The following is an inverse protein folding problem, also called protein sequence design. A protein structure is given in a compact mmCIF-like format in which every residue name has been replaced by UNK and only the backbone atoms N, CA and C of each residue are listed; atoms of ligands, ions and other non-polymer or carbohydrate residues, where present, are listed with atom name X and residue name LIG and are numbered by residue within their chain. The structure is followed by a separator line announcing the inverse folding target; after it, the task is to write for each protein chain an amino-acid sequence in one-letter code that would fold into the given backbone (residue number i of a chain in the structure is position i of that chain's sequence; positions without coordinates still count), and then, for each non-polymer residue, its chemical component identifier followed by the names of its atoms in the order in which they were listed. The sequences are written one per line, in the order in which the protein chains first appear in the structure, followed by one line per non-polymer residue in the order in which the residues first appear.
data_IF_853710601329
#
_entry.id   IF_853710601329
#
_cell.length_a   1.000
_cell.length_b   1.000
_cell.length_c   1.000
_cell.angle_alpha   90.00
_cell.angle_beta   90.00
_cell.angle_gamma   90.00
#
_symmetry.space_group_name_H-M   'P 1'
#
loop_
_entity.id
_entity.type
_entity.pdbx_description
1 polymer ?
#
# COMPACT_ATOMS: atom_id res chain seq x y z
N UNK A 1 -20.89 -0.49 -1.29
CA UNK A 1 -20.37 -0.85 -0.77
C UNK A 1 -18.77 -1.58 -1.84
N UNK A 2 -17.46 -1.12 -2.35
CA UNK A 2 -16.27 -1.70 -2.95
C UNK A 2 -16.04 -3.26 -2.48
N UNK A 3 -16.56 -4.59 -2.29
CA UNK A 3 -16.48 -5.34 -1.89
C UNK A 3 -14.78 -6.17 -2.34
N UNK A 4 -13.97 -5.40 -1.55
CA UNK A 4 -12.66 -6.28 -1.71
C UNK A 4 -12.14 -7.15 -1.10
N UNK A 5 -13.19 -7.86 -0.30
CA UNK A 5 -12.47 -9.29 -0.16
C UNK A 5 -13.06 -10.07 -1.50
N UNK A 6 -14.29 -9.85 -1.85
CA UNK A 6 -14.43 -10.76 -3.26
C UNK A 6 -13.51 -10.38 -4.46
N UNK A 7 -12.86 -9.34 -4.71
CA UNK A 7 -12.50 -8.86 -5.66
C UNK A 7 -10.57 -9.33 -5.37
N UNK A 8 -10.26 -9.49 -4.16
CA UNK A 8 -9.24 -9.48 -3.74
C UNK A 8 -8.91 -10.99 -2.88
N UNK A 9 -9.22 -10.32 -2.04
CA UNK A 9 -8.58 -12.36 -1.08
C UNK A 9 -9.79 -13.63 -2.02
N UNK A 10 -10.90 -13.61 -2.37
CA UNK A 10 -11.42 -14.98 -2.69
C UNK A 10 -10.39 -15.26 -3.81
N UNK A 11 -9.77 -14.56 -4.89
CA UNK A 11 -8.96 -15.38 -6.26
C UNK A 11 -7.77 -15.89 -5.46
N UNK A 12 -7.52 -15.30 -4.55
CA UNK A 12 -5.69 -15.59 -3.83
C UNK A 12 -6.29 -16.88 -2.58
N UNK A 13 -7.72 -16.83 -2.15
CA UNK A 13 -7.80 -18.12 -1.23
C UNK A 13 -8.04 -19.34 -1.85
N UNK A 14 -9.30 -18.93 -3.38
CA UNK A 14 -9.19 -20.00 -3.94
C UNK A 14 -7.70 -20.47 -5.00
N UNK A 15 -6.72 -20.11 -5.48
CA UNK A 15 -5.22 -20.42 -5.53
C UNK A 15 -4.30 -21.20 -4.58
N UNK A 16 -4.92 -20.21 -3.37
CA UNK A 16 -3.84 -20.89 -2.03
C UNK A 16 -4.92 -23.01 -1.39
N UNK A 17 -5.90 -22.89 -1.96
CA UNK A 17 -7.05 -24.32 -1.99
C UNK A 17 -7.75 -24.10 -0.30
N UNK A 18 -7.44 -22.86 -0.12
CA UNK A 18 -8.57 -22.45 1.37
C UNK A 18 -10.23 -22.63 0.65
N UNK A 19 -11.02 -23.48 1.74
CA UNK A 19 -12.32 -23.92 2.30
C UNK A 19 -13.05 -22.76 2.30
N UNK A 20 -12.59 -22.38 3.00
CA UNK A 20 -13.75 -20.80 3.97
C UNK A 20 -13.20 -19.86 3.11
N UNK A 21 -14.04 -19.12 2.00
CA UNK A 21 -14.15 -17.98 1.05
C UNK A 21 -15.00 -16.59 1.47
N UNK A 22 -14.86 -15.59 1.28
CA UNK A 22 -15.45 -14.32 1.69
C UNK A 22 -15.27 -13.80 3.51
N UNK A 23 -14.05 -14.53 4.29
CA UNK A 23 -13.77 -14.13 5.32
C UNK A 23 -12.73 -13.16 5.01
N UNK A 24 -12.75 -12.00 5.98
CA UNK A 24 -11.15 -10.82 6.00
C UNK A 24 -10.22 -11.66 6.77
N UNK A 25 -9.39 -11.24 6.39
CA UNK A 25 -7.80 -12.03 7.28
C UNK A 25 -8.21 -11.39 9.00
N UNK A 26 -7.53 -11.96 10.11
CA UNK A 26 -7.88 -11.96 11.16
C UNK A 26 -6.39 -10.17 11.47
N UNK A 27 -5.53 -10.53 10.90
CA UNK A 27 -4.22 -9.37 11.38
C UNK A 27 -3.79 -9.38 10.03
N UNK A 28 -3.52 -8.54 9.54
CA UNK A 28 -2.40 -7.28 7.88
C UNK A 28 -1.54 -6.79 8.90
N UNK A 29 -0.15 -6.77 8.28
CA UNK A 29 0.77 -5.81 8.32
C UNK A 29 0.87 -5.41 7.14
N UNK A 30 1.24 -4.30 6.96
CA UNK A 30 1.63 -3.04 5.77
C UNK A 30 2.74 -3.17 5.81
N UNK A 31 3.54 -2.95 5.27
CA UNK A 31 5.17 -3.00 5.25
C UNK A 31 5.60 -1.79 4.54
N UNK A 32 5.75 -0.68 4.45
CA UNK A 32 6.30 0.56 3.82
C UNK A 32 7.98 0.34 3.68
N UNK A 33 8.26 1.18 2.60
CA UNK A 33 9.83 1.24 2.18
C UNK A 33 10.79 1.94 3.06
N UNK A 34 10.08 3.02 4.13
CA UNK A 34 10.95 4.08 4.78
C UNK A 34 11.70 3.21 5.71
N UNK A 35 12.88 4.11 5.22
CA UNK A 35 14.04 3.54 6.12
C UNK A 35 14.11 3.68 7.24
N UNK A 36 13.36 4.54 8.41
CA UNK A 36 12.83 4.43 9.67
C UNK A 36 12.92 3.28 10.24
N UNK A 37 12.67 1.84 9.45
CA UNK A 37 12.52 0.38 9.86
C UNK A 37 13.83 0.04 10.23
N UNK A 38 15.01 0.41 9.89
CA UNK A 38 16.44 -0.28 9.93
C UNK A 38 16.58 0.75 11.78
N UNK A 39 15.67 1.45 12.45
CA UNK A 39 16.06 2.02 14.06
C UNK A 39 15.18 0.55 14.83
N UNK A 40 14.30 0.06 14.25
CA UNK A 40 13.88 -0.79 15.13
C UNK A 40 13.91 -2.24 14.79
N UNK A 41 13.77 -3.33 15.77
CA UNK A 41 13.52 -4.75 15.14
C UNK A 41 12.09 -5.51 15.23
N UNK A 42 11.03 -4.99 14.11
CA UNK A 42 9.65 -5.25 14.11
C UNK A 42 9.43 -6.41 12.99
N UNK A 43 10.81 -7.26 12.86
CA UNK A 43 10.67 -8.88 11.56
C UNK A 43 9.70 -9.23 12.62
N UNK A 44 9.98 -9.88 14.00
CA UNK A 44 8.99 -10.84 14.22
C UNK A 44 7.62 -10.07 14.48
N UNK A 45 6.93 -8.90 14.91
CA UNK A 45 6.23 -8.75 15.13
C UNK A 45 5.15 -8.16 13.38
N UNK A 46 6.00 -8.04 12.84
CA UNK A 46 5.70 -8.32 11.22
C UNK A 46 5.00 -9.72 10.95
N UNK A 47 5.98 -10.93 11.24
CA UNK A 47 6.00 -11.95 10.77
C UNK A 47 4.74 -12.76 11.46
N UNK A 48 4.39 -12.01 12.97
CA UNK A 48 3.15 -12.82 13.48
C UNK A 48 1.77 -11.98 12.96
N UNK A 49 2.01 -11.85 12.34
CA UNK A 49 0.61 -11.24 11.14
C UNK A 49 0.21 -12.36 10.42
N UNK A 50 -1.50 -12.77 10.04
CA UNK A 50 -2.00 -13.50 9.15
C UNK A 50 -1.73 -13.75 7.77
N UNK A 51 -1.91 -12.09 7.41
CA UNK A 51 -1.04 -11.62 6.00
C UNK A 51 0.29 -10.50 5.90
N UNK A 52 0.73 -10.44 4.97
CA UNK A 52 2.23 -9.38 5.25
C UNK A 52 1.99 -8.76 3.76
N UNK A 53 1.80 -7.54 3.81
CA UNK A 53 1.17 -7.19 2.38
C UNK A 53 2.92 -6.22 2.41
N UNK A 54 3.59 -6.07 1.10
CA UNK A 54 4.94 -5.17 0.97
C UNK A 54 4.88 -4.54 -0.42
N UNK A 55 5.26 -3.42 -0.44
CA UNK A 55 5.23 -2.72 -1.95
C UNK A 55 6.71 -2.53 -2.58
N UNK A 56 6.35 -2.46 -4.26
CA UNK A 56 7.09 -2.15 -4.87
C UNK A 56 8.77 -2.72 -4.94
N UNK A 57 8.34 -3.88 -4.84
CA UNK A 57 9.66 -5.15 -4.88
C UNK A 57 11.05 -4.35 -3.84
N UNK A 58 10.31 -4.25 -2.36
CA UNK A 58 11.43 -4.17 -1.57
C UNK A 58 12.05 -5.32 -1.06
N UNK A 59 13.37 -4.90 -0.68
CA UNK A 59 14.07 -5.93 -0.32
C UNK A 59 13.94 -6.91 0.99
N UNK A 60 13.59 -7.93 1.10
CA UNK A 60 13.64 -8.91 2.01
C UNK A 60 14.65 -9.73 2.05
N UNK A 61 14.90 -10.51 3.26
CA UNK A 61 16.36 -11.34 3.66
C UNK A 61 17.46 -10.46 3.94
N UNK A 62 18.66 -11.30 4.19
CA UNK A 62 20.17 -10.95 4.46
C UNK A 62 20.11 -10.15 6.07
N UNK A 63 20.11 -8.82 5.86
CA UNK A 63 20.44 -7.70 6.86
C UNK A 63 19.64 -7.36 7.46
N UNK A 64 17.91 -7.48 6.65
CA UNK A 64 16.54 -6.78 6.78
C UNK A 64 15.35 -8.06 7.65
N UNK A 65 16.44 -8.98 7.74
CA UNK A 65 14.65 -9.90 8.38
C UNK A 65 14.43 -9.06 9.50
N UNK A 66 15.69 -9.01 10.66
CA UNK A 66 15.32 -8.80 11.76
C UNK A 66 14.32 -7.04 12.03
N UNK A 67 14.65 -6.04 10.70
CA UNK A 67 13.80 -5.25 10.90
C UNK A 67 12.39 -4.87 10.34
N UNK A 68 12.32 -5.78 9.13
CA UNK A 68 11.36 -5.65 8.44
C UNK A 68 10.49 -7.25 8.04
N UNK A 69 10.84 -8.33 8.76
CA UNK A 69 10.49 -9.60 8.55
C UNK A 69 11.07 -10.34 7.24
N UNK A 70 10.47 -11.30 7.21
CA UNK A 70 10.58 -12.53 5.86
C UNK A 70 9.47 -12.43 5.29
N UNK A 71 8.23 -12.65 6.21
CA UNK A 71 7.19 -13.25 5.50
C UNK A 71 6.44 -12.39 4.53
N UNK A 72 5.92 -12.40 3.11
CA UNK A 72 5.02 -11.71 2.49
C UNK A 72 3.83 -12.68 1.67
N UNK A 73 2.55 -12.18 2.09
CA UNK A 73 1.65 -12.86 1.33
C UNK A 73 1.31 -12.00 0.34
N UNK A 74 1.47 -10.33 0.39
CA UNK A 74 1.06 -10.28 -1.21
C UNK A 74 2.09 -9.17 -1.10
N UNK A 75 2.13 -9.20 -2.68
CA UNK A 75 3.15 -8.17 -3.33
C UNK A 75 2.30 -6.88 -3.64
N UNK A 76 1.91 -5.53 -3.08
CA UNK A 76 1.72 -4.41 -3.90
C UNK A 76 2.26 -3.34 -4.51
N UNK A 77 2.07 -3.37 -6.20
CA UNK A 77 3.37 -3.20 -6.36
C UNK A 77 2.72 -1.92 -7.47
N UNK A 78 2.81 -0.36 -7.78
CA UNK A 78 2.51 0.13 -8.82
C UNK A 78 2.86 -0.43 -10.37
N UNK A 79 2.20 -0.47 -11.17
CA UNK A 79 2.33 -0.52 -12.64
C UNK A 79 3.81 -0.40 -13.39
N UNK A 80 4.36 0.90 -12.71
CA UNK A 80 5.60 0.92 -13.70
C UNK A 80 6.87 0.14 -12.80
N UNK A 81 6.56 -0.59 -12.07
CA UNK A 81 7.52 -1.85 -11.23
C UNK A 81 7.31 -3.19 -12.37
N UNK A 82 6.07 -3.32 -12.44
CA UNK A 82 5.88 -3.98 -13.36
C UNK A 82 6.12 -4.04 -14.47
N UNK A 83 6.14 -3.23 -15.37
CA UNK A 83 6.80 -2.70 -16.67
C UNK A 83 8.25 -2.74 -16.92
N UNK A 84 8.93 -2.24 -15.62
CA UNK A 84 10.73 -2.72 -15.94
C UNK A 84 10.66 -4.34 -15.60
N UNK A 85 9.99 -4.80 -15.11
CA UNK A 85 10.51 -6.32 -14.52
C UNK A 85 9.84 -7.78 -16.08
N UNK A 86 8.31 -7.12 -16.67
CA UNK A 86 7.76 -7.26 -18.14
C UNK A 86 8.68 -7.43 -19.17
N UNK A 87 9.55 -6.68 -19.50
CA UNK A 87 10.73 -6.47 -20.26
C UNK A 87 11.36 -7.93 -21.04
N UNK A 88 11.48 -8.32 -19.86
CA UNK A 88 11.87 -9.55 -20.66
C UNK A 88 11.16 -10.84 -20.77
N UNK A 89 11.56 -11.99 -21.28
CA UNK A 89 10.59 -12.92 -22.00
C UNK A 89 10.07 -13.78 -20.63
N UNK A 90 9.27 -14.01 -20.42
CA UNK A 90 8.44 -15.03 -19.34
C UNK A 90 8.24 -14.18 -18.33
N UNK A 91 8.04 -13.09 -18.12
CA UNK A 91 7.83 -12.19 -16.91
C UNK A 91 8.70 -12.39 -15.36
N UNK A 92 9.93 -12.09 -14.96
CA UNK A 92 10.30 -12.36 -13.95
C UNK A 92 9.61 -11.79 -12.52
N UNK A 93 8.62 -11.36 -12.55
CA UNK A 93 8.34 -10.37 -11.51
C UNK A 93 7.90 -11.16 -10.08
N UNK A 94 8.87 -11.87 -9.79
CA UNK A 94 8.76 -12.47 -8.62
C UNK A 94 9.23 -11.83 -7.41
N UNK A 95 9.71 -10.31 -7.06
CA UNK A 95 10.92 -10.05 -5.68
C UNK A 95 10.37 -10.81 -4.32
N UNK A 96 9.09 -11.23 -4.07
CA UNK A 96 9.40 -11.98 -2.74
C UNK A 96 8.56 -13.41 -2.97
N UNK A 97 8.97 -13.86 -4.14
CA UNK A 97 9.31 -15.51 -4.78
C UNK A 97 7.99 -15.53 -5.14
N UNK A 98 7.90 -16.82 -6.14
CA UNK A 98 7.22 -17.12 -7.36
C UNK A 98 5.75 -17.68 -6.69
N UNK A 99 5.44 -17.91 -5.64
CA UNK A 99 3.95 -18.64 -5.16
C UNK A 99 3.38 -17.12 -4.46
N UNK A 100 4.16 -15.43 -4.60
CA UNK A 100 3.24 -14.64 -4.29
C UNK A 100 2.28 -13.82 -5.10
N UNK A 101 0.96 -13.53 -4.62
CA UNK A 101 0.14 -12.98 -5.78
C UNK A 101 0.69 -11.96 -5.62
N UNK A 102 0.13 -11.03 -6.68
CA UNK A 102 0.58 -9.85 -7.18
C UNK A 102 -0.37 -8.59 -7.16
N UNK A 103 -0.73 -7.71 -6.32
CA UNK A 103 -2.28 -6.88 -6.56
C UNK A 103 -1.17 -5.27 -6.96
N UNK A 104 -2.02 -4.58 -8.11
CA UNK A 104 -1.33 -3.88 -8.73
C UNK A 104 -2.52 -2.77 -9.04
N UNK A 105 -2.31 -1.37 -9.37
CA UNK A 105 -3.18 0.01 -9.96
C UNK A 105 -2.38 -0.22 -11.19
N UNK A 106 -2.67 0.69 -12.41
CA UNK A 106 -2.76 0.90 -13.66
C UNK A 106 -2.42 2.23 -13.72
N UNK A 107 -0.94 3.05 -13.76
CA UNK A 107 -0.44 4.19 -13.90
C UNK A 107 -0.75 4.99 -15.28
N UNK A 108 -0.45 3.67 -16.35
CA UNK A 108 -0.35 4.07 -17.91
C UNK A 108 -0.96 3.31 -18.34
N UNK A 109 -2.03 3.63 -19.72
CA UNK A 109 -2.85 2.58 -19.90
C UNK A 109 -1.97 1.60 -21.20
N UNK A 110 -0.53 1.63 -21.44
CA UNK A 110 0.63 1.04 -21.81
C UNK A 110 1.17 -0.28 -20.96
N UNK A 111 0.84 0.08 -20.01
CA UNK A 111 1.12 -1.43 -18.78
C UNK A 111 0.13 -2.13 -18.96
N UNK A 112 -1.02 -2.14 -19.52
CA UNK A 112 -1.90 -3.22 -19.63
C UNK A 112 -1.74 -3.92 -20.56
N UNK A 113 -0.50 -3.83 -21.46
CA UNK A 113 0.19 -5.01 -22.51
C UNK A 113 1.00 -5.92 -21.54
N UNK A 114 1.95 -5.27 -20.32
CA UNK A 114 2.85 -5.84 -19.72
C UNK A 114 1.94 -6.67 -18.41
N UNK A 115 1.08 -6.09 -17.90
CA UNK A 115 -0.07 -7.30 -17.45
C UNK A 115 -0.59 -8.41 -17.98
N UNK A 116 -0.80 -8.18 -19.40
CA UNK A 116 -1.31 -9.32 -20.33
C UNK A 116 -0.49 -10.40 -20.04
N UNK A 117 0.69 -9.74 -20.29
CA UNK A 117 2.04 -10.79 -20.83
C UNK A 117 2.47 -11.53 -19.20
N UNK A 118 2.38 -10.80 -18.60
CA UNK A 118 2.91 -10.95 -16.83
C UNK A 118 1.49 -12.67 -16.26
N UNK A 119 0.41 -11.65 -16.38
CA UNK A 119 -0.89 -12.13 -16.10
C UNK A 119 -0.94 -14.46 -16.76
N UNK A 120 -0.53 -14.22 -18.35
CA UNK A 120 -0.46 -15.15 -18.74
C UNK A 120 0.93 -16.14 -18.19
N UNK A 121 2.17 -15.99 -17.55
CA UNK A 121 3.06 -16.49 -17.03
C UNK A 121 2.89 -16.80 -15.68
N UNK A 122 2.50 -15.62 -14.63
CA UNK A 122 2.85 -15.59 -13.49
C UNK A 122 1.42 -16.72 -13.20
N UNK A 123 2.15 -17.47 -12.08
CA UNK A 123 1.11 -18.84 -11.53
C UNK A 123 0.59 -18.36 -10.59
N UNK A 124 0.30 -17.46 -9.34
CA UNK A 124 -0.27 -16.76 -8.80
C UNK A 124 -1.01 -15.51 -9.37
N UNK A 125 -2.32 -15.37 -8.46
CA UNK A 125 -3.11 -13.99 -9.11
C UNK A 125 -2.15 -13.03 -9.22
N UNK A 126 -2.16 -12.26 -10.45
CA UNK A 126 -2.15 -11.02 -10.31
C UNK A 126 -3.58 -10.25 -11.05
N UNK A 127 -3.53 -8.91 -9.79
CA UNK A 127 -5.02 -8.46 -9.63
C UNK A 127 -4.68 -6.89 -9.86
N UNK A 128 -5.60 -6.40 -10.45
CA UNK A 128 -5.87 -4.98 -11.51
C UNK A 128 -6.62 -4.72 -9.99
N UNK A 129 -6.56 -3.49 -9.54
CA UNK A 129 -7.35 -2.75 -9.00
C UNK A 129 -8.72 -1.93 -9.46
N UNK A 130 -9.73 -2.33 -9.02
CA UNK A 130 -11.01 -1.55 -9.08
C UNK A 130 -11.08 -0.25 -9.75
N UNK A 131 -10.99 0.49 -10.96
CA UNK A 131 -10.78 1.86 -11.12
C UNK A 131 -11.57 2.70 -10.02
N UNK A 132 -12.62 2.27 -9.53
CA UNK A 132 -13.58 3.07 -8.57
C UNK A 132 -12.38 3.47 -7.25
N UNK A 133 -11.93 1.86 -6.84
CA UNK A 133 -10.94 1.88 -5.53
C UNK A 133 -9.90 3.17 -6.12
N UNK A 134 -9.19 2.88 -7.50
CA UNK A 134 -8.47 3.97 -7.19
C UNK A 134 -8.62 5.60 -7.37
N UNK A 135 -9.96 5.78 -7.46
CA UNK A 135 -10.29 7.55 -7.41
C UNK A 135 -11.38 7.30 -6.15
N UNK A 136 -11.59 6.80 -5.22
CA UNK A 136 -11.46 6.98 -3.89
C UNK A 136 -10.48 6.85 -3.49
N UNK A 137 -9.08 6.26 -3.31
CA UNK A 137 -8.08 6.89 -2.88
C UNK A 137 -7.63 7.95 -3.41
N UNK A 138 -7.11 8.37 -4.26
CA UNK A 138 -7.12 9.52 -5.22
C UNK A 138 -7.92 10.83 -4.18
N UNK A 139 -9.57 10.65 -4.34
CA UNK A 139 -9.95 11.88 -3.64
C UNK A 139 -9.71 11.75 -1.99
N UNK A 140 -9.64 10.92 -1.46
CA UNK A 140 -9.16 10.96 -0.23
C UNK A 140 -7.85 11.99 0.03
N UNK A 141 -7.18 11.41 -0.63
CA UNK A 141 -5.66 12.16 -0.42
C UNK A 141 -5.47 13.32 -1.12
N UNK A 142 -6.07 13.51 -2.48
CA UNK A 142 -6.43 15.68 -2.67
C UNK A 142 -7.19 16.18 -1.70
N UNK A 143 -8.42 15.29 -1.25
CA UNK A 143 -9.19 16.18 0.23
C UNK A 143 -8.16 16.70 1.36
N UNK A 144 -7.23 15.75 2.10
CA UNK A 144 -6.32 15.73 2.79
C UNK A 144 -5.24 16.88 2.01
N UNK A 145 -4.71 17.14 1.32
CA UNK A 145 -3.73 18.29 0.58
C UNK A 145 -4.23 19.70 0.12
N UNK A 146 -5.50 19.04 0.15
CA UNK A 146 -5.84 20.69 -0.21
C UNK A 146 -6.38 21.29 0.68
N UNK A 147 -6.64 20.39 2.29
CA UNK A 147 -6.89 21.05 3.28
C UNK A 147 -5.50 21.74 3.83
N UNK A 148 -4.82 20.82 3.76
CA UNK A 148 -3.50 21.42 4.21
C UNK A 148 -2.74 22.56 3.21
N UNK A 149 -2.99 22.21 2.52
CA UNK A 149 -2.47 23.95 1.52
C UNK A 149 -2.97 24.98 2.02
N UNK A 150 -4.19 25.25 2.26
CA UNK A 150 -5.41 25.95 2.71
C UNK A 150 -5.07 26.60 3.79
N UNK A 151 -5.00 25.28 4.99
CA UNK A 151 -4.14 25.29 6.68
C UNK A 151 -3.02 26.26 6.61
N UNK A 152 -2.09 25.71 5.43
CA UNK A 152 -0.44 25.87 5.88
C UNK A 152 -0.22 27.16 5.03
N UNK A 153 -0.64 27.70 4.04
CA UNK A 153 -0.47 29.01 2.84
C UNK A 153 -1.10 29.65 2.85
N UNK A 154 -2.39 30.13 4.03
CA UNK A 154 -3.48 30.60 3.53
C UNK A 154 -3.94 31.13 1.89
N UNK A 155 -3.59 30.62 1.26
CA UNK A 155 -4.11 30.91 0.04
C UNK A 155 -5.02 30.16 -0.54
N UNK A 156 -5.68 30.96 -1.65
CA UNK A 156 -7.22 30.32 -2.21
C UNK A 156 -6.83 28.85 -2.62
N UNK A 157 -8.14 28.10 -2.28
CA UNK A 157 -7.67 26.25 -3.02
C UNK A 157 -7.57 26.20 -4.92
N UNK A 158 -7.90 27.24 -5.83
CA UNK A 158 -7.53 27.46 -6.73
C UNK A 158 -6.09 27.55 -7.03
N UNK A 159 -5.63 27.83 -6.11
CA UNK A 159 -3.86 27.40 -6.27
C UNK A 159 -2.89 26.66 -5.63
N UNK A 160 -3.96 25.60 -5.30
CA UNK A 160 -3.47 24.01 -5.04
C UNK A 160 -2.63 23.60 -6.23
N UNK A 161 -3.67 23.18 -7.94
CA UNK A 161 -2.70 23.21 -8.61
C UNK A 161 -1.77 23.42 -9.18
N UNK A 162 -1.12 24.69 -8.90
CA UNK A 162 -0.09 25.28 -9.53
C UNK A 162 0.82 24.26 -8.59
N UNK A 163 1.15 24.43 -7.25
CA UNK A 163 2.01 24.11 -6.35
C UNK A 163 2.22 22.45 -6.14
N UNK A 164 1.04 21.41 -6.80
CA UNK A 164 1.50 19.90 -6.18
C UNK A 164 0.98 19.34 -7.61
N UNK A 165 1.73 20.50 -8.61
CA UNK A 165 1.60 19.65 -10.16
C UNK A 165 0.22 18.89 -10.45
N UNK A 166 -0.72 19.91 -10.83
CA UNK A 166 -2.12 19.24 -10.22
C UNK A 166 -2.64 18.43 -10.97
N UNK A 167 -2.53 18.40 -12.45
CA UNK A 167 -2.67 17.11 -13.69
C UNK A 167 -1.59 15.83 -13.02
N UNK A 168 -0.90 15.76 -12.60
CA UNK A 168 -0.31 14.73 -12.59
C UNK A 168 0.14 14.09 -10.71
N UNK A 169 -0.96 15.11 -10.15
CA UNK A 169 -1.26 14.15 -8.62
C UNK A 169 -1.41 13.23 -8.33
N UNK A 170 -0.88 12.18 -7.72
CA UNK A 170 -1.06 11.08 -7.34
C UNK A 170 -0.71 10.46 -6.11
N UNK A 171 -1.64 9.34 -5.39
CA UNK A 171 -0.90 9.11 -4.26
C UNK A 171 0.06 8.15 -4.21
N UNK A 172 0.69 8.18 -3.12
CA UNK A 172 1.57 6.57 -3.05
C UNK A 172 1.24 5.42 -2.95
N UNK A 173 2.12 4.59 -3.46
CA UNK A 173 1.43 2.81 -3.52
C UNK A 173 1.54 2.30 -1.95
N UNK A 174 1.81 2.92 -1.35
CA UNK A 174 1.35 2.79 0.25
C UNK A 174 0.31 3.14 0.58
N UNK A 175 -0.99 4.20 0.14
CA UNK A 175 -2.00 4.71 0.43
C UNK A 175 -2.82 3.28 0.42
N UNK A 176 -3.05 3.17 -1.02
CA UNK A 176 -3.52 2.05 -1.67
C UNK A 176 -3.48 1.02 -0.99
N UNK A 177 -2.38 0.65 -0.63
CA UNK A 177 -2.06 -0.86 -0.26
C UNK A 177 -2.75 -0.70 1.67
N UNK A 178 -2.76 0.46 2.36
CA UNK A 178 -3.64 0.04 3.34
C UNK A 178 -5.06 0.55 3.28
N UNK A 179 -5.21 1.12 2.27
CA UNK A 179 -6.44 1.18 2.03
C UNK A 179 -7.49 -0.14 1.51
N UNK A 180 -6.93 -1.45 0.76
CA UNK A 180 -6.84 -2.66 0.30
C UNK A 180 -6.55 -2.86 1.25
N UNK A 181 -5.76 -3.20 3.16
CA UNK A 181 -5.64 -3.88 3.97
C UNK A 181 -7.20 -3.59 4.64
N UNK A 182 -7.57 -2.40 5.24
CA UNK A 182 -8.78 -1.86 5.78
C UNK A 182 -9.77 -2.63 5.32
N UNK A 183 -9.83 -3.02 3.69
CA UNK A 183 -11.15 -3.64 3.19
C UNK A 183 -10.86 -5.08 3.42
N UNK A 184 -10.01 -5.71 3.29
CA UNK A 184 -9.69 -7.00 3.46
C UNK A 184 -9.37 -8.07 4.80
N UNK A 185 -9.06 -6.83 5.68
CA UNK A 185 -8.07 -6.95 7.00
C UNK A 185 -9.34 -6.58 8.27
N UNK A 186 -9.49 -7.40 9.31
CA UNK A 186 -10.38 -6.77 10.63
C UNK A 186 -8.97 -6.06 11.20
N UNK A 187 -8.21 -6.84 11.60
CA UNK A 187 -6.91 -5.44 11.80
C UNK A 187 -5.77 -5.17 11.49
N UNK A 188 -5.49 -3.65 11.36
CA UNK A 188 -4.07 -3.55 10.23
C UNK A 188 -3.43 -2.86 11.32
N UNK A 189 -1.94 -3.63 10.88
CA UNK A 189 -0.96 -2.69 11.46
C UNK A 189 0.12 -2.33 10.33
N UNK A 190 0.93 -0.97 10.41
CA UNK A 190 1.56 -0.20 9.47
C UNK A 190 2.67 0.27 9.90
N UNK A 191 3.88 -0.09 9.19
CA UNK A 191 5.27 -0.08 9.76
C UNK A 191 5.97 0.29 8.67
N UNK A 192 6.72 1.26 8.82
CA UNK A 192 7.56 2.34 7.90
C UNK A 192 7.22 2.95 6.95
N UNK A 193 6.01 3.79 7.22
CA UNK A 193 5.59 4.82 6.27
C UNK A 193 5.61 6.31 7.30
N UNK A 194 6.56 7.31 7.41
CA UNK A 194 6.80 8.02 7.91
C UNK A 194 8.34 8.37 7.05
N UNK A 195 8.72 9.93 7.72
CA UNK A 195 9.82 10.35 7.52
C UNK A 195 11.38 11.02 8.75
N UNK A 196 11.97 10.71 8.64
CA UNK A 196 12.71 11.40 9.78
C UNK A 196 14.29 11.74 8.89
N UNK A 197 14.45 12.96 9.26
CA UNK A 197 15.69 13.56 8.64
C UNK A 197 16.61 12.69 8.57
N UNK A 198 17.05 11.70 9.34
CA UNK A 198 17.97 11.04 9.42
C UNK A 198 17.74 9.57 8.35
N UNK A 199 16.75 9.69 8.35
CA UNK A 199 16.64 7.97 7.38
C UNK A 199 16.31 8.11 6.08
N UNK A 200 17.24 7.34 5.08
CA UNK A 200 16.97 7.23 3.66
C UNK A 200 15.06 6.88 3.34
N UNK A 201 14.99 7.72 2.32
CA UNK A 201 13.81 7.36 1.84
C UNK A 201 13.31 5.82 1.47
N UNK A 202 14.46 4.99 0.84
CA UNK A 202 14.39 3.64 1.03
C UNK A 202 15.29 2.70 2.18
N UNK A 203 14.59 1.97 2.58
CA UNK A 203 15.37 1.15 3.77
C UNK A 203 16.46 0.29 2.86
N UNK A 204 15.90 0.00 1.41
CA UNK A 204 16.74 -1.25 0.61
C UNK A 204 17.55 -0.49 -0.52
N UNK A 205 17.53 0.62 -0.65
CA UNK A 205 18.48 1.92 -1.57
C UNK A 205 18.82 2.93 -1.13
N UNK A 206 19.93 3.48 -1.58
CA UNK A 206 20.44 4.92 -1.59
C UNK A 206 19.85 5.90 -1.50
N UNK A 207 18.48 5.91 -2.27
CA UNK A 207 17.71 6.98 -2.29
C UNK A 207 17.32 8.03 -0.89
N UNK A 208 17.29 9.16 -0.79
CA UNK A 208 17.24 9.94 0.23
C UNK A 208 15.91 10.97 0.11
N UNK A 209 15.95 11.55 -0.83
CA UNK A 209 14.73 12.05 -1.82
C UNK A 209 13.45 11.26 -1.67
N UNK A 210 12.53 12.34 -1.13
CA UNK A 210 11.48 11.89 -1.93
C UNK A 210 10.65 12.37 -3.48
N UNK A 211 9.96 11.34 -3.86
CA UNK A 211 9.22 11.93 -5.07
C UNK A 211 8.23 13.26 -4.85
N UNK A 212 8.20 14.27 -5.77
CA UNK A 212 7.96 15.66 -5.84
C UNK A 212 5.80 15.16 -6.10
N UNK A 213 5.54 14.23 -6.42
CA UNK A 213 4.42 13.70 -6.91
C UNK A 213 3.94 13.20 -6.18
N UNK A 214 3.74 12.80 -4.54
CA UNK A 214 3.32 12.53 -3.61
C UNK A 214 3.28 13.80 -2.52
N UNK A 215 1.80 13.48 -2.27
CA UNK A 215 1.54 14.41 -0.81
C UNK A 215 1.40 13.80 0.31
N UNK A 216 2.77 13.13 1.04
CA UNK A 216 3.04 12.13 1.88
C UNK A 216 2.59 12.69 3.19
N UNK A 217 3.08 13.82 3.43
CA UNK A 217 2.09 14.73 4.86
C UNK A 217 0.56 14.72 4.93
N UNK A 218 -0.22 14.33 3.41
CA UNK A 218 -1.49 14.68 3.43
C UNK A 218 -1.56 13.12 3.61
N UNK A 219 -1.11 12.19 3.31
CA UNK A 219 -1.44 10.56 3.11
C UNK A 219 -1.08 10.68 5.07
N UNK A 220 -0.45 11.14 5.83
CA UNK A 220 -0.34 10.70 6.91
C UNK A 220 -0.84 11.51 7.72
N UNK A 221 -1.36 12.48 7.29
CA UNK A 221 -2.67 13.59 8.13
C UNK A 221 -3.75 12.49 8.18
N UNK A 222 -4.14 11.55 6.92
CA UNK A 222 -5.33 11.29 7.24
C UNK A 222 -4.93 10.19 7.53
N UNK A 223 -3.74 8.92 7.52
CA UNK A 223 -3.46 7.98 8.32
C UNK A 223 -3.48 8.23 10.25
N UNK A 224 -3.35 9.53 10.40
CA UNK A 224 -3.27 9.83 12.01
C UNK A 224 -5.05 9.85 12.17
N UNK A 225 -5.90 10.07 11.11
CA UNK A 225 -7.39 10.46 11.86
C UNK A 225 -7.87 9.06 11.36
N UNK A 226 -7.06 8.01 11.24
CA UNK A 226 -7.87 6.73 10.65
C UNK A 226 -7.46 5.81 12.28
N UNK A 227 -5.85 6.15 13.12
CA UNK A 227 -5.88 5.74 14.51
C UNK A 227 -6.51 6.54 15.65
N UNK A 228 -6.86 7.72 15.06
CA UNK A 228 -7.71 8.24 16.10
C UNK A 228 -9.13 8.17 16.64
N UNK A 229 -9.58 8.05 14.93
CA UNK A 229 -11.18 7.66 15.01
C UNK A 229 -11.45 6.30 14.30
N UNK A 230 -11.36 5.30 14.68
CA UNK A 230 -11.15 4.22 14.56
C UNK A 230 -12.66 3.59 14.07
N UNK A 231 -14.01 4.51 14.21
CA UNK A 231 -15.31 4.34 14.29
C UNK A 231 -15.89 4.82 13.21
N UNK A 232 -15.73 4.02 12.33
CA UNK A 232 -16.75 4.78 11.32
C UNK A 232 -18.25 3.78 11.30
N UNK A 233 -19.03 4.69 11.99
CA UNK A 233 -20.59 4.14 12.51
C UNK A 233 -20.91 4.01 10.86
N UNK A 234 -21.48 2.82 10.57
CA UNK A 234 -22.55 2.59 9.81
C UNK A 234 -23.63 3.05 10.03
N UNK A 235 -24.07 3.41 9.17
CA UNK A 235 -25.57 4.09 9.23
C UNK A 235 -26.64 3.22 9.59
N UNK A 236 -26.51 1.44 9.34
CA UNK A 236 -26.83 0.29 10.30
C UNK A 236 -26.94 0.45 11.92
N UNK A 237 -26.01 0.77 12.77
CA UNK A 237 -25.96 0.74 14.29
C UNK A 237 -24.56 -0.78 14.19
N UNK A 238 -24.73 -0.95 13.40
CA UNK A 238 -23.75 -1.78 13.20
C UNK A 238 -21.91 -1.49 13.56
N UNK A 239 -21.55 -1.47 14.42
CA UNK A 239 -19.95 -1.50 14.98
C UNK A 239 -18.99 -2.33 14.14
N UNK A 240 -18.46 -2.19 13.40
CA UNK A 240 -17.05 -2.36 12.59
C UNK A 240 -16.08 -2.02 13.40
N UNK A 241 -15.24 -2.39 14.08
CA UNK A 241 -14.12 -2.46 14.85
C UNK A 241 -12.60 -2.21 14.20
N UNK A 242 -12.57 -1.37 13.04
CA UNK A 242 -11.34 -0.95 12.29
C UNK A 242 -10.45 -0.41 12.95
N UNK A 243 -9.26 -1.09 13.44
CA UNK A 243 -8.48 -0.93 13.95
C UNK A 243 -7.23 -0.70 13.22
N UNK A 244 -6.66 0.44 12.40
CA UNK A 244 -5.42 1.15 12.11
C UNK A 244 -4.56 1.60 13.45
N UNK A 245 -3.27 0.19 13.41
CA UNK A 245 -2.58 0.67 14.30
C UNK A 245 -1.47 1.07 13.68
N UNK A 246 -0.74 2.60 14.10
CA UNK A 246 0.71 3.01 13.26
C UNK A 246 2.17 2.72 14.19
N UNK A 247 2.79 1.60 13.77
CA UNK A 247 3.42 1.25 14.14
C UNK A 247 4.89 2.14 14.03
N UNK A 248 5.34 3.37 14.38
CA UNK A 248 6.37 4.14 14.77
C UNK A 248 6.93 4.64 16.06
N UNK A 249 8.24 4.06 15.89
CA UNK A 249 8.60 4.80 17.38
C UNK A 249 8.70 6.18 17.73
N UNK A 250 8.59 6.73 16.50
CA UNK A 250 9.24 8.38 16.89
C UNK A 250 7.53 9.54 15.82
N UNK A 251 7.04 9.74 16.96
CA UNK A 251 6.33 11.36 16.51
C UNK A 251 6.81 12.77 17.02
#
# INVERSE_FOLDING_TARGET
MLDLVNGVKVPIDKYNGNKVLGKKYKSCAVVGNSGILLQSEYGELIDSHEAVIRLNNAKTGKNFDHNVGSKTSISFVNSNILHLCARREGCFCHPYGTNVPIIMYLCQPAHFLDYLVCNSSHKPPLIITDPRFDVLCARIVKYYSLKRFVEKTEKDVREWGAAHEGANFHYSSGMQAIMLALGVCEKVSVFGFGKSALAKHHYHTNQKAELSLHDYEAEYDFYHDLVKRPQLEDTTGLRTDRSLIWENSLV
#
